data_IF_811411004318
#
_entry.id   IF_811411004318
#
_cell.length_a   1.000
_cell.length_b   1.000
_cell.length_c   1.000
_cell.angle_alpha   90.00
_cell.angle_beta   90.00
_cell.angle_gamma   90.00
#
_symmetry.space_group_name_H-M   'P 1'
#
loop_
_entity.id
_entity.type
_entity.pdbx_description
1 polymer ?
#
# COMPACT_ATOMS: atom_id res chain seq x y z
N UNK A 1 -36.00 9.92 -7.13
CA UNK A 1 -34.47 9.57 -7.82
C UNK A 1 -33.69 10.98 -7.26
N UNK A 2 -34.35 12.13 -7.06
CA UNK A 2 -33.35 13.48 -6.52
C UNK A 2 -32.77 13.03 -5.09
N UNK A 3 -33.15 12.42 -4.02
CA UNK A 3 -32.95 11.42 -2.96
C UNK A 3 -31.78 10.37 -3.36
N UNK A 4 -32.30 9.61 -4.10
CA UNK A 4 -30.87 8.39 -4.83
C UNK A 4 -30.07 9.34 -5.18
N UNK A 5 -29.61 10.11 -5.91
CA UNK A 5 -28.53 10.91 -6.41
C UNK A 5 -28.14 11.17 -5.34
N UNK A 6 -28.35 12.28 -4.28
CA UNK A 6 -28.04 12.80 -3.47
C UNK A 6 -27.35 11.44 -2.07
N UNK A 7 -27.82 10.52 -1.86
CA UNK A 7 -27.16 9.19 -1.64
C UNK A 7 -25.93 8.88 -2.28
N UNK A 8 -25.85 8.59 -3.53
CA UNK A 8 -25.40 8.25 -3.91
C UNK A 8 -24.03 9.07 -4.11
N UNK A 9 -24.43 10.19 -4.01
CA UNK A 9 -22.71 11.23 -4.27
C UNK A 9 -22.15 11.42 -3.01
N UNK A 10 -23.15 11.32 -1.98
CA UNK A 10 -22.24 11.29 -0.84
C UNK A 10 -21.28 10.03 -0.35
N UNK A 11 -22.40 9.22 -0.75
CA UNK A 11 -21.45 7.40 -0.59
C UNK A 11 -20.24 7.52 -1.03
N UNK A 12 -20.57 8.03 -2.40
CA UNK A 12 -19.26 7.83 -3.48
C UNK A 12 -18.47 8.88 -2.90
N UNK A 13 -18.47 10.23 -2.65
CA UNK A 13 -17.91 11.22 -2.94
C UNK A 13 -17.16 11.14 -0.83
N UNK A 14 -17.27 10.54 0.01
CA UNK A 14 -16.86 9.70 1.18
C UNK A 14 -15.88 9.51 1.11
N UNK A 15 -16.28 7.89 0.29
CA UNK A 15 -15.27 6.78 -0.25
C UNK A 15 -14.33 7.07 -0.80
N UNK A 16 -14.30 8.13 -1.87
CA UNK A 16 -13.54 8.56 -2.67
C UNK A 16 -11.99 9.09 -1.94
N UNK A 17 -12.89 10.24 -1.21
CA UNK A 17 -11.69 11.05 -0.20
C UNK A 17 -11.31 10.28 0.53
N UNK A 18 -11.83 9.34 1.72
CA UNK A 18 -11.03 8.77 2.26
C UNK A 18 -10.11 7.26 1.23
N UNK A 19 -10.19 6.96 0.31
CA UNK A 19 -9.91 6.14 -0.36
C UNK A 19 -8.26 6.38 -1.08
N UNK A 20 -8.79 7.91 -1.30
CA UNK A 20 -7.61 8.87 -1.82
C UNK A 20 -6.85 8.97 -1.06
N UNK A 21 -7.02 9.32 0.13
CA UNK A 21 -6.17 10.02 1.11
C UNK A 21 -5.37 8.77 1.81
N UNK A 22 -5.87 7.48 1.66
CA UNK A 22 -4.88 5.74 2.35
C UNK A 22 -4.19 5.86 1.36
N UNK A 23 -4.39 5.88 0.56
CA UNK A 23 -3.27 5.38 -0.89
C UNK A 23 -1.76 6.84 -0.82
N UNK A 24 -2.55 8.03 -0.71
CA UNK A 24 -2.06 9.44 -0.69
C UNK A 24 -0.72 9.20 0.88
N UNK A 25 -1.39 8.59 1.60
CA UNK A 25 -0.54 8.39 3.14
C UNK A 25 0.33 7.28 2.79
N UNK A 26 0.68 6.14 1.89
CA UNK A 26 1.81 5.52 1.07
C UNK A 26 1.29 5.70 -0.55
N UNK A 27 1.78 6.56 -1.03
CA UNK A 27 1.92 6.56 -2.53
C UNK A 27 2.70 5.64 -3.27
N UNK A 28 3.74 5.54 -2.22
CA UNK A 28 4.91 4.36 -2.84
C UNK A 28 4.80 3.46 -2.92
N UNK A 29 3.93 2.66 -1.50
CA UNK A 29 3.15 1.35 -1.81
C UNK A 29 2.26 1.36 -3.15
N UNK A 30 1.61 2.21 -2.83
CA UNK A 30 0.52 2.29 -4.17
C UNK A 30 1.23 2.13 -5.21
N UNK A 31 2.51 2.52 -6.24
CA UNK A 31 2.88 2.76 -7.11
C UNK A 31 3.25 1.12 -7.10
N UNK A 32 3.70 0.46 -5.99
CA UNK A 32 4.67 -1.07 -5.92
C UNK A 32 3.57 -1.62 -6.77
N UNK A 33 1.85 -1.63 -6.03
CA UNK A 33 1.38 -1.93 -6.58
C UNK A 33 0.64 -1.98 -8.44
N UNK A 34 0.87 -0.55 -8.35
CA UNK A 34 0.86 -0.67 -10.31
C UNK A 34 1.70 -0.55 -10.89
N UNK A 35 2.51 -1.18 -10.46
CA UNK A 35 4.54 -1.91 -11.14
C UNK A 35 3.95 -3.25 -11.17
N UNK A 36 3.09 -4.01 -10.01
CA UNK A 36 3.07 -5.36 -10.41
C UNK A 36 1.57 -5.71 -11.55
N UNK A 37 0.62 -4.49 -11.66
CA UNK A 37 -0.58 -4.77 -12.36
C UNK A 37 0.36 -4.43 -14.22
N UNK A 38 1.71 -3.65 -14.37
CA UNK A 38 2.26 -3.24 -15.70
C UNK A 38 3.08 -3.92 -15.83
N UNK A 39 3.26 -5.34 -14.84
CA UNK A 39 4.81 -5.99 -15.19
C UNK A 39 4.48 -6.98 -16.91
N UNK A 40 5.32 -7.68 -17.37
CA UNK A 40 4.53 -8.73 -18.26
C UNK A 40 4.01 -9.82 -18.23
N UNK A 41 4.29 -10.25 -17.12
CA UNK A 41 3.90 -11.61 -16.71
C UNK A 41 2.17 -11.22 -16.36
N UNK A 42 1.88 -10.28 -16.26
CA UNK A 42 0.53 -9.37 -15.79
C UNK A 42 -0.30 -8.80 -16.95
N UNK A 43 -0.17 -7.54 -16.96
CA UNK A 43 -0.80 -6.50 -18.15
C UNK A 43 -0.01 -7.00 -19.76
N UNK A 44 1.72 -6.83 -19.40
CA UNK A 44 2.59 -6.41 -20.39
C UNK A 44 2.40 -5.50 -20.78
N UNK A 45 2.56 -3.98 -19.86
CA UNK A 45 2.31 -2.63 -20.56
C UNK A 45 3.59 -1.74 -20.03
N UNK A 46 4.85 -2.36 -20.69
CA UNK A 46 6.55 -2.11 -20.00
C UNK A 46 6.08 -0.28 -20.04
N UNK A 47 5.31 0.30 -20.91
CA UNK A 47 5.40 1.87 -21.01
C UNK A 47 5.38 2.79 -19.77
N UNK A 48 4.50 1.86 -18.84
CA UNK A 48 3.85 2.73 -17.60
C UNK A 48 4.97 2.54 -16.40
N UNK A 49 5.85 1.13 -16.60
CA UNK A 49 6.82 0.59 -15.44
C UNK A 49 7.86 2.08 -14.73
N UNK A 50 7.90 2.74 -16.30
CA UNK A 50 9.18 4.30 -15.12
C UNK A 50 7.96 5.52 -14.57
N UNK A 51 6.51 5.26 -15.06
CA UNK A 51 6.00 6.27 -14.52
C UNK A 51 5.48 5.77 -13.39
N UNK A 52 5.08 4.55 -12.74
CA UNK A 52 3.97 3.89 -11.50
C UNK A 52 4.04 5.21 -10.32
N UNK A 53 5.38 5.81 -10.19
CA UNK A 53 4.80 6.83 -8.83
C UNK A 53 4.14 7.92 -9.34
N UNK A 54 4.42 8.83 -10.45
CA UNK A 54 3.72 10.03 -10.66
C UNK A 54 2.04 9.52 -10.78
N UNK A 55 1.92 8.13 -11.92
CA UNK A 55 0.79 7.78 -11.78
C UNK A 55 -0.12 7.37 -10.52
N UNK A 56 0.48 6.93 -9.79
CA UNK A 56 -0.28 6.87 -8.48
C UNK A 56 -0.56 7.60 -7.40
N UNK A 57 0.68 9.34 -7.10
CA UNK A 57 0.32 10.12 -6.66
C UNK A 57 -0.99 10.47 -7.26
N UNK A 58 -0.76 10.72 -8.96
CA UNK A 58 -2.10 11.56 -9.72
C UNK A 58 -3.01 10.66 -9.79
N UNK A 59 -3.43 9.53 -9.44
CA UNK A 59 -4.47 8.92 -9.03
C UNK A 59 -5.36 8.82 -7.77
N UNK A 60 -4.27 8.72 -6.85
CA UNK A 60 -4.75 9.36 -5.20
C UNK A 60 -5.49 11.22 -5.48
N UNK A 61 -4.84 11.97 -5.74
CA UNK A 61 -5.23 13.20 -5.80
C UNK A 61 -6.36 13.03 -6.80
N UNK A 62 -6.75 12.75 -8.04
CA UNK A 62 -7.58 12.56 -8.58
C UNK A 62 -8.76 11.92 -7.72
N UNK A 63 -8.66 10.84 -7.16
CA UNK A 63 -10.41 10.33 -6.30
C UNK A 63 -10.49 11.42 -5.35
N UNK A 64 -9.50 12.12 -4.60
CA UNK A 64 -9.88 13.18 -3.38
C UNK A 64 -10.73 14.49 -3.97
N UNK A 65 -10.04 14.69 -5.32
CA UNK A 65 -10.77 15.94 -5.77
C UNK A 65 -12.15 15.57 -6.35
N UNK A 66 -12.01 14.43 -7.12
CA UNK A 66 -13.43 13.69 -7.75
C UNK A 66 -14.58 13.31 -6.67
N UNK A 67 -14.20 12.85 -5.51
CA UNK A 67 -14.65 13.15 -4.45
C UNK A 67 -15.34 14.19 -3.46
N UNK A 68 -14.51 15.28 -3.47
CA UNK A 68 -15.10 16.18 -3.55
C UNK A 68 -16.12 17.47 -4.47
N UNK A 69 -15.65 17.29 -5.54
CA UNK A 69 -16.23 17.66 -6.78
C UNK A 69 -17.29 17.37 -6.64
N UNK A 70 -18.22 15.79 -6.36
CA UNK A 70 -19.43 15.52 -6.25
C UNK A 70 -20.10 15.80 -5.11
N UNK A 71 -19.39 15.82 -4.17
CA UNK A 71 -19.94 15.70 -2.78
C UNK A 71 -20.68 17.51 -3.28
N UNK A 72 -19.85 18.46 -3.67
CA UNK A 72 -20.67 19.97 -3.62
C UNK A 72 -21.02 20.61 -4.84
N UNK A 73 -21.34 19.34 -6.01
CA UNK A 73 -21.66 19.27 -7.16
C UNK A 73 -20.76 20.41 -8.44
N UNK A 74 -19.97 20.56 -8.27
CA UNK A 74 -18.56 21.54 -9.19
C UNK A 74 -18.48 20.69 -10.27
N UNK A 75 -18.58 21.21 -11.46
CA UNK A 75 -18.71 20.67 -13.04
C UNK A 75 -19.14 19.41 -13.17
N UNK A 76 -20.68 19.28 -12.84
CA UNK A 76 -21.03 17.85 -12.69
C UNK A 76 -21.04 16.82 -13.83
N UNK A 77 -21.08 17.53 -15.17
CA UNK A 77 -20.88 16.34 -16.25
C UNK A 77 -19.57 16.10 -16.11
N UNK A 78 -18.29 16.97 -16.42
CA UNK A 78 -16.69 16.37 -16.20
C UNK A 78 -16.97 15.48 -14.59
N UNK A 79 -17.23 15.47 -13.94
CA UNK A 79 -16.62 14.95 -12.43
C UNK A 79 -17.58 13.46 -12.89
N UNK A 80 -19.21 13.59 -12.96
CA UNK A 80 -19.82 12.14 -13.20
C UNK A 80 -18.98 11.19 -14.46
N UNK A 81 -18.58 11.56 -15.62
CA UNK A 81 -17.74 11.02 -16.66
C UNK A 81 -16.31 10.52 -15.94
N UNK A 82 -15.47 11.47 -15.13
CA UNK A 82 -14.13 11.49 -14.47
C UNK A 82 -14.36 10.45 -13.60
N UNK A 83 -15.46 10.31 -13.40
CA UNK A 83 -15.62 8.93 -11.88
C UNK A 83 -16.00 7.73 -12.59
N UNK A 84 -16.69 7.87 -13.97
CA UNK A 84 -17.04 6.52 -14.70
C UNK A 84 -15.65 5.85 -14.90
N UNK A 85 -15.11 6.57 -15.59
CA UNK A 85 -13.89 6.42 -16.22
C UNK A 85 -12.87 5.98 -15.47
N UNK A 86 -12.40 6.22 -14.19
CA UNK A 86 -11.68 5.86 -13.25
C UNK A 86 -12.32 4.25 -12.31
N UNK A 87 -13.72 4.48 -12.22
CA UNK A 87 -13.99 3.11 -11.78
C UNK A 87 -14.25 1.88 -12.59
N UNK A 88 -14.35 2.14 -13.79
CA UNK A 88 -14.12 1.20 -15.09
C UNK A 88 -12.56 1.04 -14.93
N UNK A 89 -12.06 1.84 -14.82
CA UNK A 89 -10.77 1.34 -15.11
C UNK A 89 -10.20 0.70 -13.44
N UNK A 90 -10.68 0.26 -12.34
CA UNK A 90 -10.45 0.09 -11.11
C UNK A 90 -11.68 -1.63 -11.12
N UNK A 91 -12.57 -1.81 -12.32
CA UNK A 91 -13.37 -2.42 -12.38
C UNK A 91 -12.26 -3.31 -13.16
N UNK A 92 -11.70 -2.91 -14.41
CA UNK A 92 -10.97 -3.55 -14.97
C UNK A 92 -9.57 -4.43 -14.47
N UNK A 93 -8.76 -3.71 -13.37
CA UNK A 93 -7.92 -4.08 -12.90
C UNK A 93 -8.34 -5.16 -12.18
N UNK A 94 -9.19 -4.97 -10.65
CA UNK A 94 -10.04 -6.04 -9.96
C UNK A 94 -10.64 -7.03 -10.82
N UNK A 95 -11.05 -6.97 -11.45
CA UNK A 95 -11.75 -8.58 -12.31
C UNK A 95 -10.66 -9.30 -13.12
N UNK A 96 -9.53 -8.54 -13.58
CA UNK A 96 -8.45 -8.77 -14.30
C UNK A 96 -7.87 -9.71 -13.30
N UNK A 97 -7.61 -9.14 -12.06
CA UNK A 97 -6.79 -9.80 -11.18
C UNK A 97 -7.70 -11.20 -10.12
N UNK A 98 -9.00 -10.92 -10.14
CA UNK A 98 -9.72 -11.92 -9.66
C UNK A 98 -10.16 -13.16 -10.41
N UNK A 99 -10.23 -12.87 -11.76
CA UNK A 99 -10.36 -13.91 -12.89
C UNK A 99 -9.00 -14.77 -13.02
N UNK A 100 -7.83 -13.97 -13.27
CA UNK A 100 -6.58 -14.38 -13.61
C UNK A 100 -6.02 -15.08 -12.71
N UNK A 101 -6.59 -14.65 -11.18
CA UNK A 101 -5.31 -14.59 -10.11
C UNK A 101 -4.02 -14.45 -10.35
N UNK A 102 -4.00 -13.00 -10.60
CA UNK A 102 -2.27 -12.75 -10.94
C UNK A 102 -2.01 -11.75 -9.82
N UNK A 103 -3.05 -10.80 -9.23
CA UNK A 103 -2.18 -10.06 -8.13
C UNK A 103 -3.35 -9.95 -7.26
N UNK A 104 -3.06 -10.62 -6.15
CA UNK A 104 -3.09 -10.71 -4.80
C UNK A 104 -4.05 -10.04 -3.99
N UNK A 105 -3.50 -8.63 -3.54
CA UNK A 105 -3.78 -7.47 -3.23
C UNK A 105 -4.18 -6.23 -4.26
N UNK A 106 -5.20 -5.73 -4.61
CA UNK A 106 -5.68 -4.69 -5.17
C UNK A 106 -5.05 -3.18 -4.89
N UNK A 107 -4.51 -3.30 -3.88
CA UNK A 107 -3.79 -1.70 -3.54
C UNK A 107 -5.25 -0.82 -3.27
N UNK A 108 -6.69 -1.57 -3.09
CA UNK A 108 -7.47 -0.39 -3.04
C UNK A 108 -7.48 0.82 -2.15
N UNK A 109 -7.03 0.22 -0.67
CA UNK A 109 -7.42 0.86 0.44
C UNK A 109 -5.87 1.20 1.00
N UNK A 110 -4.80 0.30 0.17
CA UNK A 110 -3.33 0.51 0.30
C UNK A 110 -3.28 -1.14 1.35
N UNK A 111 -2.33 -0.78 2.53
CA UNK A 111 -2.27 -2.20 3.70
C UNK A 111 -3.04 -1.71 4.36
N UNK A 112 -4.12 -0.87 4.43
CA UNK A 112 -5.29 -0.57 5.65
C UNK A 112 -6.42 -1.24 5.87
N UNK A 113 -6.67 -2.32 4.63
CA UNK A 113 -7.75 -3.33 4.21
C UNK A 113 -7.42 -4.28 3.28
N UNK A 114 -6.63 -5.52 3.42
CA UNK A 114 -6.71 -6.35 2.74
C UNK A 114 -8.06 -7.47 2.43
N UNK A 115 -8.16 -6.89 1.43
CA UNK A 115 -9.36 -7.40 0.40
C UNK A 115 -9.02 -8.30 -0.71
N UNK A 116 -9.91 -9.68 -0.71
CA UNK A 116 -9.25 -10.53 -1.62
C UNK A 116 -9.85 -10.21 -3.08
N UNK A 117 -9.05 -10.82 -4.06
CA UNK A 117 -9.18 -10.17 -5.08
C UNK A 117 -11.02 -10.26 -5.67
N UNK A 118 -11.88 -10.80 -5.52
CA UNK A 118 -13.32 -10.36 -5.59
C UNK A 118 -13.89 -9.79 -4.57
N UNK A 119 -13.46 -9.78 -3.47
CA UNK A 119 -14.28 -8.89 -2.45
C UNK A 119 -13.48 -6.99 -3.25
N UNK A 120 -12.52 -7.07 -3.75
CA UNK A 120 -12.20 -5.64 -4.38
C UNK A 120 -13.13 -5.50 -5.77
N UNK A 121 -13.46 -6.44 -6.36
CA UNK A 121 -13.92 -5.99 -7.70
C UNK A 121 -15.87 -6.58 -6.87
N UNK A 122 -16.61 -6.61 -6.16
CA UNK A 122 -17.37 -6.69 -6.09
C UNK A 122 -17.76 -5.11 -5.15
N UNK A 123 -17.03 -5.03 -4.88
CA UNK A 123 -16.81 -3.48 -4.25
C UNK A 123 -17.21 -2.74 -4.92
N UNK A 124 -16.67 -2.15 -6.21
CA UNK A 124 -15.92 -1.74 -7.37
C UNK A 124 -17.31 -1.88 -8.38
N UNK A 125 -17.95 -2.86 -8.17
CA UNK A 125 -19.20 -2.86 -9.17
C UNK A 125 -20.24 -2.39 -8.34
N UNK A 126 -20.33 -2.18 -7.09
CA UNK A 126 -21.45 -1.57 -6.10
C UNK A 126 -21.07 -0.18 -6.67
N UNK A 127 -20.20 0.24 -6.56
CA UNK A 127 -19.39 2.19 -7.03
C UNK A 127 -19.91 1.79 -8.03
N UNK A 128 -19.44 1.46 -9.15
CA UNK A 128 -20.27 1.42 -10.41
C UNK A 128 -21.36 1.99 -10.15
N UNK A 129 -22.42 0.83 -9.88
CA UNK A 129 -24.04 1.24 -9.88
C UNK A 129 -24.70 2.70 -9.40
N UNK A 130 -23.74 3.20 -8.29
CA UNK A 130 -23.81 4.23 -7.69
C UNK A 130 -23.50 5.60 -8.70
N UNK A 131 -21.73 5.47 -9.23
CA UNK A 131 -21.99 6.10 -9.76
C UNK A 131 -22.48 6.09 -11.38
N UNK A 132 -23.13 5.12 -11.86
CA UNK A 132 -24.30 5.56 -13.25
C UNK A 132 -25.20 5.87 -12.76
N UNK A 133 -25.84 6.17 -11.27
CA UNK A 133 -26.68 6.91 -10.84
C UNK A 133 -26.67 8.26 -11.69
N UNK A 134 -25.14 8.60 -10.44
CA UNK A 134 -24.55 10.01 -10.70
C UNK A 134 -24.62 10.94 -12.48
N UNK A 135 -23.94 9.72 -13.38
CA UNK A 135 -24.03 10.05 -14.93
C UNK A 135 -25.75 10.16 -15.09
N UNK A 136 -26.47 9.21 -14.83
CA UNK A 136 -27.55 9.73 -14.98
C UNK A 136 -28.58 10.54 -15.17
N UNK A 137 -28.07 11.54 -13.78
CA UNK A 137 -28.60 12.91 -13.34
C UNK A 137 -27.70 14.02 -13.23
N UNK A 138 -26.36 13.66 -13.76
CA UNK A 138 -25.57 14.85 -13.35
C UNK A 138 -26.20 16.27 -13.71
N UNK A 139 -27.08 16.22 -15.29
CA UNK A 139 -27.70 17.63 -15.56
C UNK A 139 -28.67 18.14 -14.34
N UNK A 140 -29.22 17.35 -13.22
CA UNK A 140 -30.32 17.86 -12.33
C UNK A 140 -28.93 18.34 -10.91
N UNK A 141 -28.09 18.33 -11.29
CA UNK A 141 -27.07 18.18 -10.19
C UNK A 141 -26.22 19.96 -10.11
N UNK A 142 -26.70 20.79 -9.53
CA UNK A 142 -25.54 22.14 -9.58
C UNK A 142 -24.93 22.59 -8.46
N UNK A 143 -23.38 23.06 -8.52
CA UNK A 143 -22.62 23.63 -7.90
C UNK A 143 -23.60 23.78 -6.52
N UNK A 144 -23.43 23.57 -5.27
CA UNK A 144 -23.92 24.09 -4.16
C UNK A 144 -23.73 24.82 -3.32
N UNK A 145 -24.85 25.65 -2.57
CA UNK A 145 -24.30 27.08 -1.77
C UNK A 145 -23.97 26.40 -0.10
N UNK A 146 -23.91 27.02 0.39
CA UNK A 146 -23.40 27.03 1.60
C UNK A 146 -24.16 26.23 2.57
N UNK A 147 -26.28 26.87 2.21
CA UNK A 147 -27.25 25.92 3.01
C UNK A 147 -27.19 24.84 2.94
N UNK A 148 -27.16 24.48 1.35
CA UNK A 148 -26.67 22.88 0.58
C UNK A 148 -26.11 22.11 1.76
N UNK A 149 -25.05 23.02 1.46
CA UNK A 149 -23.79 22.22 1.95
C UNK A 149 -23.61 21.79 3.75
N UNK A 150 -24.00 22.86 4.12
CA UNK A 150 -24.65 22.61 5.71
C UNK A 150 -25.29 21.30 6.03
N UNK A 151 -25.94 20.57 5.11
CA UNK A 151 -26.19 19.28 5.35
C UNK A 151 -25.70 18.01 4.64
N UNK A 152 -25.24 18.22 3.95
CA UNK A 152 -24.45 17.03 3.10
C UNK A 152 -23.26 16.56 3.56
N UNK A 153 -22.47 17.95 3.68
CA UNK A 153 -20.96 17.69 4.06
C UNK A 153 -20.78 17.07 5.60
N UNK A 154 -22.13 17.36 6.66
CA UNK A 154 -21.74 16.81 7.99
C UNK A 154 -22.35 15.48 7.85
N UNK A 155 -23.23 14.91 6.76
CA UNK A 155 -23.62 13.70 6.41
C UNK A 155 -22.40 12.88 5.64
N UNK A 156 -21.87 13.23 5.02
CA UNK A 156 -20.77 12.97 4.61
C UNK A 156 -18.99 12.94 5.46
N UNK A 157 -19.20 13.82 6.25
CA UNK A 157 -18.26 13.76 7.61
C UNK A 157 -18.40 12.80 8.30
N UNK A 158 -19.90 12.47 8.81
CA UNK A 158 -19.98 11.17 9.48
C UNK A 158 -19.68 9.87 8.82
N UNK A 159 -19.91 9.75 8.02
CA UNK A 159 -19.28 8.28 7.06
C UNK A 159 -18.10 8.10 7.20
N UNK A 160 -17.12 9.52 7.02
CA UNK A 160 -15.67 9.64 6.89
C UNK A 160 -15.09 9.22 8.44
N UNK A 161 -16.07 9.37 9.47
CA UNK A 161 -15.80 9.42 10.84
C UNK A 161 -15.56 7.64 11.16
N UNK A 162 -16.64 7.21 10.66
CA UNK A 162 -17.21 5.67 10.62
C UNK A 162 -16.21 5.07 10.31
N UNK A 163 -16.07 5.51 9.25
CA UNK A 163 -15.10 4.82 8.47
C UNK A 163 -13.61 4.37 9.18
N UNK A 164 -13.50 6.52 9.44
CA UNK A 164 -11.99 6.62 9.99
C UNK A 164 -11.73 5.78 11.67
N UNK A 165 -12.98 5.59 12.58
CA UNK A 165 -12.77 4.98 13.57
C UNK A 165 -12.95 3.38 13.80
N UNK A 166 -13.98 3.36 13.03
CA UNK A 166 -14.20 1.53 12.97
C UNK A 166 -13.37 0.67 12.00
N UNK A 167 -12.48 1.41 10.96
CA UNK A 167 -12.15 0.55 10.09
C UNK A 167 -10.82 0.74 10.13
N UNK A 168 -10.51 2.49 10.32
CA UNK A 168 -8.91 2.62 9.95
C UNK A 168 -8.32 2.95 11.31
N UNK A 169 -9.13 3.06 12.39
CA UNK A 169 -8.15 3.39 13.89
C UNK A 169 -7.30 4.37 13.37
N UNK A 170 -8.02 5.74 12.53
CA UNK A 170 -6.48 6.50 12.12
C UNK A 170 -7.91 8.21 11.96
N UNK A 171 -7.62 8.87 12.37
CA UNK A 171 -8.36 10.27 11.94
C UNK A 171 -7.91 11.13 11.40
N UNK A 172 -6.89 11.30 11.08
CA UNK A 172 -6.38 11.91 9.59
C UNK A 172 -7.37 12.28 8.71
N UNK A 173 -8.02 11.23 8.19
CA UNK A 173 -8.76 11.34 7.19
C UNK A 173 -9.89 12.50 7.63
N UNK A 174 -10.89 13.00 8.73
CA UNK A 174 -11.39 13.49 9.13
C UNK A 174 -11.01 14.82 9.00
N UNK A 175 -9.95 15.00 9.81
CA UNK A 175 -8.84 16.32 9.81
C UNK A 175 -9.03 16.70 8.42
N UNK A 176 -8.56 16.06 7.23
CA UNK A 176 -8.41 16.39 6.22
C UNK A 176 -9.30 16.66 5.04
N UNK A 177 -10.74 15.83 5.65
CA UNK A 177 -11.95 16.23 5.27
C UNK A 177 -12.78 17.84 5.58
N UNK A 178 -11.78 17.96 7.11
CA UNK A 178 -12.74 19.14 7.67
C UNK A 178 -11.95 20.22 6.78
N UNK A 179 -10.69 19.97 6.57
CA UNK A 179 -9.69 21.27 5.67
C UNK A 179 -10.81 21.71 4.21
N UNK A 180 -10.89 20.18 3.60
CA UNK A 180 -11.57 20.65 2.35
C UNK A 180 -12.67 21.22 2.12
N UNK A 181 -13.35 20.88 3.45
CA UNK A 181 -14.94 21.53 3.89
C UNK A 181 -14.97 22.87 4.42
N UNK A 182 -13.95 23.21 4.84
CA UNK A 182 -13.65 24.84 5.61
C UNK A 182 -13.31 25.20 4.27
N UNK A 183 -12.26 25.14 3.17
CA UNK A 183 -11.75 25.48 1.94
C UNK A 183 -13.05 25.86 1.54
N UNK A 184 -14.05 25.07 1.28
CA UNK A 184 -15.16 24.96 0.40
C UNK A 184 -16.34 26.06 0.90
N UNK A 185 -16.38 26.48 1.98
CA UNK A 185 -17.18 27.61 3.13
C UNK A 185 -16.43 28.57 2.59
N UNK A 186 -14.94 28.47 2.65
CA UNK A 186 -14.12 29.99 2.45
C UNK A 186 -14.76 30.48 0.99
N UNK A 187 -14.19 29.65 -0.06
CA UNK A 187 -14.55 29.88 -1.59
C UNK A 187 -15.97 30.14 -1.57
N UNK A 188 -16.93 29.61 -1.16
CA UNK A 188 -18.74 29.58 -1.20
C UNK A 188 -18.72 31.57 -0.70
N UNK A 189 -18.29 31.94 0.49
CA UNK A 189 -18.77 32.73 1.44
C UNK A 189 -17.97 34.16 0.71
N UNK A 190 -16.65 34.18 0.43
CA UNK A 190 -15.83 35.18 -0.32
C UNK A 190 -15.34 35.66 -1.64
N UNK A 191 -15.74 34.68 -2.76
CA UNK A 191 -15.41 33.97 -4.19
C UNK A 191 -17.13 34.57 -4.76
N UNK A 192 -16.70 35.24 -6.02
CA UNK A 192 -17.65 35.73 -7.13
C UNK A 192 -18.00 33.78 -7.47
N UNK A 193 -19.10 33.92 -7.88
CA UNK A 193 -19.92 32.22 -8.31
C UNK A 193 -18.81 31.68 -9.43
N UNK A 194 -18.64 32.82 -10.30
CA UNK A 194 -17.96 32.13 -11.68
C UNK A 194 -16.47 31.29 -11.19
N UNK A 195 -16.00 31.88 -10.23
CA UNK A 195 -14.51 31.46 -10.25
C UNK A 195 -14.47 30.28 -9.25
N UNK A 196 -15.44 30.04 -8.41
CA UNK A 196 -15.96 29.20 -7.12
C UNK A 196 -15.22 27.69 -7.40
N UNK A 197 -16.04 26.99 -8.90
CA UNK A 197 -15.31 25.86 -8.60
C UNK A 197 -14.25 25.94 -8.90
N UNK A 198 -13.22 26.72 -9.70
CA UNK A 198 -11.63 26.21 -10.08
C UNK A 198 -11.03 26.63 -9.38
N UNK A 199 -11.07 27.48 -8.30
CA UNK A 199 -10.47 28.33 -7.26
C UNK A 199 -10.67 27.05 -6.09
N UNK A 200 -11.81 26.13 -5.71
CA UNK A 200 -11.71 25.37 -4.81
C UNK A 200 -11.11 24.63 -5.34
N UNK A 201 -11.25 24.04 -6.93
CA UNK A 201 -10.57 23.03 -7.05
C UNK A 201 -8.54 23.04 -7.23
N UNK A 202 -8.43 24.34 -7.42
CA UNK A 202 -6.72 24.86 -7.65
C UNK A 202 -6.50 24.73 -5.52
N UNK A 203 -7.21 25.10 -4.70
CA UNK A 203 -6.90 24.92 -3.55
C UNK A 203 -6.56 23.62 -2.82
N UNK A 204 -7.75 22.69 -3.50
CA UNK A 204 -7.62 21.04 -2.77
C UNK A 204 -6.44 20.37 -3.55
N UNK A 205 -6.07 20.97 -4.63
CA UNK A 205 -5.22 20.32 -5.72
C UNK A 205 -3.41 20.79 -4.57
N UNK A 206 -3.47 21.83 -4.33
CA UNK A 206 -2.38 22.32 -4.13
C UNK A 206 -2.40 21.46 -2.40
N UNK A 207 -3.21 21.62 -1.43
CA UNK A 207 -3.86 20.80 -0.58
C UNK A 207 -3.31 19.33 -0.17
N UNK A 208 -4.03 18.32 -1.48
CA UNK A 208 -3.18 17.23 -2.21
C UNK A 208 -2.15 17.10 -2.37
N UNK A 209 -1.47 17.84 -2.69
CA UNK A 209 0.08 17.72 -3.58
C UNK A 209 1.19 18.15 -2.35
N UNK A 210 0.83 19.59 -1.81
CA UNK A 210 1.27 19.43 -0.06
C UNK A 210 1.87 18.34 0.95
N UNK A 211 0.21 17.15 1.30
CA UNK A 211 0.00 16.54 1.65
C UNK A 211 1.04 14.92 0.96
N UNK A 212 1.14 14.84 -0.40
CA UNK A 212 1.56 13.74 -0.80
C UNK A 212 2.93 13.79 -1.04
N UNK A 213 3.77 15.41 -1.29
CA UNK A 213 4.86 15.95 -0.84
C UNK A 213 5.09 15.03 0.46
N UNK A 214 4.90 15.82 1.24
CA UNK A 214 4.89 15.35 2.83
C UNK A 214 5.25 13.95 3.00
N UNK A 215 4.59 12.78 2.69
CA UNK A 215 4.57 11.67 2.79
C UNK A 215 5.69 10.85 1.48
N UNK A 216 5.96 11.48 1.01
CA UNK A 216 7.17 11.07 -0.01
C UNK A 216 8.54 11.71 0.34
N UNK A 217 8.75 12.33 1.38
CA UNK A 217 9.95 13.33 1.65
C UNK A 217 10.20 12.53 3.02
N UNK A 218 9.02 12.13 3.49
CA UNK A 218 9.13 11.80 4.77
C UNK A 218 8.09 9.92 5.13
N UNK A 219 8.06 9.34 6.03
CA UNK A 219 7.59 7.94 6.11
C UNK A 219 6.06 8.51 5.92
N UNK A 220 4.65 7.32 5.41
CA UNK A 220 3.43 7.38 6.09
C UNK A 220 3.23 7.99 7.32
N UNK A 221 2.04 8.55 7.14
CA UNK A 221 1.91 9.33 9.04
C UNK A 221 1.14 7.78 9.73
N UNK A 222 0.37 6.93 9.16
CA UNK A 222 -0.24 6.08 9.25
C UNK A 222 0.77 4.70 8.82
N UNK A 223 0.90 3.87 9.32
CA UNK A 223 1.92 2.34 8.80
C UNK A 223 1.03 1.13 9.30
N UNK A 224 0.61 0.49 8.40
CA UNK A 224 -0.58 -0.28 8.62
C UNK A 224 0.25 -1.75 8.22
N UNK A 225 1.30 -1.86 7.79
CA UNK A 225 2.40 -2.90 7.41
C UNK A 225 3.11 -3.68 8.79
N UNK A 226 2.98 -5.01 8.60
CA UNK A 226 3.85 -5.86 9.65
C UNK A 226 5.09 -5.41 10.62
N UNK A 227 5.50 -4.28 9.80
CA UNK A 227 7.03 -3.82 10.23
C UNK A 227 6.65 -1.96 10.75
N UNK A 228 5.51 -2.13 11.32
CA UNK A 228 4.98 -0.35 11.74
C UNK A 228 5.77 -0.45 13.49
N UNK A 229 5.60 0.53 13.84
CA UNK A 229 6.59 1.01 15.26
C UNK A 229 5.46 0.48 16.24
N UNK A 230 6.52 -0.46 17.36
CA UNK A 230 5.20 -1.03 18.55
C UNK A 230 5.25 -2.44 18.25
N UNK A 231 5.61 -2.87 16.41
CA UNK A 231 5.50 -4.17 16.28
C UNK A 231 7.00 -5.48 16.42
N UNK A 232 7.02 -6.64 16.79
CA UNK A 232 8.50 -7.15 17.34
C UNK A 232 8.30 -8.33 15.85
N UNK A 233 9.46 -8.06 15.82
CA UNK A 233 9.43 -9.19 14.31
C UNK A 233 9.49 -10.24 14.23
N UNK A 234 9.80 -10.93 15.21
CA UNK A 234 10.64 -11.97 16.46
C UNK A 234 9.26 -12.71 16.16
N UNK A 235 8.22 -12.26 17.04
CA UNK A 235 7.31 -12.60 17.47
C UNK A 235 6.10 -12.79 15.97
N UNK A 236 5.72 -11.58 15.34
CA UNK A 236 5.38 -11.67 13.95
C UNK A 236 6.00 -12.88 12.87
N UNK A 237 6.61 -13.12 13.30
CA UNK A 237 7.22 -14.49 12.56
C UNK A 237 6.96 -15.34 12.84
N UNK A 238 6.19 -15.74 13.94
CA UNK A 238 5.88 -16.98 14.91
C UNK A 238 3.85 -16.93 14.47
N UNK A 239 4.00 -18.09 13.73
CA UNK A 239 2.24 -18.43 13.79
C UNK A 239 1.65 -18.79 15.58
N UNK A 240 0.17 -17.75 15.67
CA UNK A 240 0.08 -17.80 16.78
C UNK A 240 -0.76 -19.31 16.84
N UNK A 241 -0.91 -19.51 18.74
CA UNK A 241 -1.27 -21.13 18.95
C UNK A 241 -2.58 -21.13 17.74
N UNK A 242 -2.78 -22.46 17.76
CA UNK A 242 -4.05 -23.01 17.15
C UNK A 242 -4.49 -22.50 15.84
N UNK A 243 -3.62 -21.65 15.34
CA UNK A 243 -3.75 -21.61 13.60
C UNK A 243 -3.40 -22.61 12.86
N UNK A 244 -4.10 -22.72 12.09
CA UNK A 244 -5.09 -23.41 10.67
C UNK A 244 -3.75 -23.83 9.83
N UNK A 245 -3.15 -24.89 9.69
CA UNK A 245 -2.61 -25.11 8.71
C UNK A 245 -3.15 -25.20 7.25
N UNK A 246 -2.33 -25.05 6.01
CA UNK A 246 -2.80 -25.19 4.66
C UNK A 246 -3.40 -26.76 4.74
N UNK A 247 -4.54 -27.04 3.77
CA UNK A 247 -5.05 -28.41 3.73
C UNK A 247 -4.75 -28.30 2.07
N UNK A 248 -3.96 -29.32 1.27
CA UNK A 248 -3.54 -29.61 -0.03
C UNK A 248 -4.27 -31.27 0.04
N UNK A 249 -4.92 -31.10 -1.34
CA UNK A 249 -5.35 -32.43 -1.85
C UNK A 249 -4.75 -32.59 -2.74
N UNK A 250 -3.94 -34.02 -3.65
CA UNK A 250 -3.97 -34.64 -4.57
C UNK A 250 -4.66 -34.89 -5.57
N UNK A 251 -4.60 -34.21 -6.94
CA UNK A 251 -5.47 -34.28 -8.14
C UNK A 251 -4.63 -35.38 -8.61
N UNK A 252 -5.06 -36.89 -8.98
CA UNK A 252 -4.40 -37.70 -9.63
C UNK A 252 -5.51 -37.90 -11.32
N UNK A 253 -4.50 -37.57 -11.76
CA UNK A 253 -4.62 -37.65 -13.69
C UNK A 253 -4.87 -39.03 -13.70
N UNK A 254 -6.01 -39.96 -14.31
CA UNK A 254 -5.68 -41.36 -14.68
C UNK A 254 -6.55 -41.18 -16.16
N UNK A 255 -5.77 -42.36 -17.01
CA UNK A 255 -7.16 -42.22 -18.57
C UNK A 255 -7.42 -43.99 -18.48
N UNK A 256 -8.55 -44.17 -18.65
CA UNK A 256 -9.62 -44.92 -18.81
C UNK A 256 -9.84 -45.13 -20.21
N UNK A 257 -9.87 -45.74 -20.97
CA UNK A 257 -10.30 -45.98 -22.13
C UNK A 257 -10.31 -44.84 -23.08
N UNK A 258 -9.35 -44.53 -23.05
CA UNK A 258 -8.48 -43.06 -23.64
C UNK A 258 -9.47 -41.46 -22.87
N UNK A 259 -9.83 -41.70 -22.26
CA UNK A 259 -10.55 -40.73 -21.90
C UNK A 259 -9.72 -40.66 -20.31
N UNK A 260 -9.17 -39.09 -20.13
CA UNK A 260 -8.45 -38.71 -19.23
C UNK A 260 -9.17 -38.29 -17.86
N UNK A 261 -9.32 -38.43 -16.71
CA UNK A 261 -10.08 -37.69 -15.69
C UNK A 261 -9.73 -37.51 -14.22
N UNK A 262 -9.72 -36.63 -13.21
CA UNK A 262 -9.59 -36.07 -12.33
C UNK A 262 -9.88 -37.13 -11.51
N UNK A 263 -9.31 -37.68 -10.08
CA UNK A 263 -9.41 -38.42 -9.31
C UNK A 263 -8.88 -37.58 -8.32
N UNK A 264 -9.64 -37.78 -6.71
CA UNK A 264 -9.10 -37.77 -5.88
C UNK A 264 -8.40 -38.69 -4.67
N UNK A 265 -7.61 -38.26 -4.03
CA UNK A 265 -6.68 -39.77 -3.30
C UNK A 265 -7.54 -40.60 -2.33
N UNK A 266 -8.98 -40.09 -2.22
CA UNK A 266 -10.16 -41.46 -1.39
C UNK A 266 -10.81 -41.89 -2.96
N UNK A 267 -10.54 -41.68 -3.99
CA UNK A 267 -10.86 -42.35 -4.78
C UNK A 267 -10.19 -43.29 -5.34
N UNK A 268 -8.90 -43.75 -5.23
CA UNK A 268 -8.04 -44.63 -4.90
C UNK A 268 -7.64 -45.22 -6.39
N UNK A 269 -7.35 -43.98 -7.19
CA UNK A 269 -7.49 -44.56 -9.08
C UNK A 269 -6.66 -45.39 -9.26
N UNK A 270 -5.12 -45.70 -8.30
CA UNK A 270 -4.29 -46.73 -8.61
C UNK A 270 -5.02 -48.60 -8.62
N UNK A 271 -6.13 -48.23 -7.73
CA UNK A 271 -6.84 -49.79 -7.93
C UNK A 271 -7.80 -50.05 -9.03
N UNK A 272 -8.18 -49.09 -9.91
CA UNK A 272 -8.92 -48.83 -11.00
C UNK A 272 -8.21 -49.96 -11.88
N UNK A 273 -9.23 -50.86 -12.29
CA UNK A 273 -8.58 -51.69 -13.59
C UNK A 273 -8.69 -51.17 -14.86
N UNK A 274 -7.70 -51.35 -15.50
CA UNK A 274 -7.21 -50.55 -16.80
C UNK A 274 -6.82 -48.93 -16.99
N UNK A 275 -6.89 -48.52 -15.62
CA UNK A 275 -6.49 -47.01 -15.56
C UNK A 275 -5.10 -46.99 -15.53
N UNK A 276 -4.23 -46.31 -16.41
CA UNK A 276 -2.85 -45.74 -16.44
C UNK A 276 -2.98 -44.44 -16.10
N UNK A 277 -2.02 -44.17 -15.12
CA UNK A 277 -1.45 -43.00 -14.49
C UNK A 277 -0.31 -42.19 -15.51
N UNK A 278 -1.68 -40.57 -15.32
CA UNK A 278 -1.15 -39.48 -16.25
C UNK A 278 -0.27 -38.47 -15.56
N UNK A 279 -0.76 -37.93 -14.60
CA UNK A 279 -0.06 -37.23 -13.72
C UNK A 279 -0.63 -36.93 -12.30
N UNK A 280 0.54 -36.20 -11.78
CA UNK A 280 -0.52 -35.69 -10.15
C UNK A 280 -0.17 -33.95 -10.04
N UNK A 281 -1.23 -33.48 -9.53
CA UNK A 281 -1.45 -32.16 -9.01
C UNK A 281 -1.97 -31.96 -7.65
N UNK A 282 -0.84 -31.69 -7.09
CA UNK A 282 -1.39 -30.99 -5.57
C UNK A 282 -1.78 -29.55 -5.39
N UNK A 283 -3.12 -29.69 -5.14
CA UNK A 283 -3.53 -28.33 -5.19
C UNK A 283 -4.04 -27.85 -3.44
N UNK A 284 -4.47 -26.56 -3.45
CA UNK A 284 -4.13 -25.85 -2.11
C UNK A 284 -5.74 -25.92 -2.01
N UNK A 285 -6.41 -26.56 -0.91
CA UNK A 285 -7.93 -26.89 -0.73
C UNK A 285 -8.69 -25.81 0.07
N UNK A 286 -7.91 -25.25 0.87
CA UNK A 286 -7.37 -24.30 2.01
C UNK A 286 -6.67 -23.79 2.58
N UNK A 287 -6.57 -22.54 2.56
CA UNK A 287 -5.43 -21.89 2.75
C UNK A 287 -5.44 -21.51 4.42
N UNK A 288 -4.38 -22.13 5.04
CA UNK A 288 -4.37 -21.61 6.62
C UNK A 288 -3.82 -20.28 7.01
N UNK A 289 -3.75 -20.35 8.02
CA UNK A 289 -3.04 -19.19 9.14
C UNK A 289 -1.36 -19.09 8.10
N UNK A 290 -1.09 -18.09 7.88
CA UNK A 290 0.36 -17.37 7.74
C UNK A 290 0.40 -16.63 9.07
N UNK A 291 2.06 -16.52 9.32
CA UNK A 291 2.65 -15.62 10.27
C UNK A 291 2.58 -13.98 9.15
N UNK A 292 2.66 -12.86 10.04
CA UNK A 292 2.06 -11.77 9.36
C UNK A 292 3.43 -11.49 8.91
N UNK A 293 4.72 -11.98 8.83
CA UNK A 293 5.85 -11.67 8.34
C UNK A 293 6.74 -13.62 8.32
N UNK A 294 6.84 -13.64 6.96
CA UNK A 294 7.29 -15.23 6.46
C UNK A 294 8.63 -14.69 5.65
N UNK A 295 9.02 -13.70 5.34
CA UNK A 295 9.81 -13.93 4.06
C UNK A 295 11.57 -13.31 5.04
N UNK A 296 11.37 -12.68 6.10
CA UNK A 296 12.39 -11.89 6.73
C UNK A 296 13.76 -12.62 6.99
N UNK A 297 14.52 -12.51 6.01
CA UNK A 297 16.18 -12.80 6.63
C UNK A 297 17.15 -11.75 6.38
N UNK A 298 18.39 -12.03 7.34
CA UNK A 298 19.41 -11.17 6.80
C UNK A 298 20.31 -12.08 6.78
N UNK A 299 21.36 -12.04 5.41
CA UNK A 299 22.16 -13.38 5.24
C UNK A 299 23.31 -12.42 4.64
N UNK A 300 24.36 -13.11 4.91
CA UNK A 300 25.90 -12.71 4.12
C UNK A 300 26.67 -13.83 4.30
N UNK A 301 27.58 -13.95 3.06
CA UNK A 301 28.49 -14.99 2.55
C UNK A 301 29.06 -15.20 3.14
N UNK A 302 29.47 -14.26 4.35
CA UNK A 302 30.62 -14.29 5.44
C UNK A 302 30.25 -15.08 6.45
N UNK A 303 28.89 -14.72 7.27
CA UNK A 303 28.13 -14.94 7.75
C UNK A 303 27.18 -15.41 8.28
N UNK A 304 26.84 -16.17 6.89
CA UNK A 304 25.43 -16.75 6.95
C UNK A 304 24.73 -16.16 7.62
N UNK A 305 23.20 -17.07 7.76
CA UNK A 305 22.04 -16.21 8.07
C UNK A 305 22.51 -15.71 9.78
N UNK A 306 22.13 -14.34 10.05
CA UNK A 306 22.18 -13.51 11.25
C UNK A 306 20.82 -13.19 11.59
N UNK A 307 20.24 -14.02 10.99
CA UNK A 307 18.61 -13.16 11.74
C UNK A 307 18.68 -13.08 12.96
N UNK A 308 18.58 -14.39 13.62
CA UNK A 308 18.14 -14.51 15.09
C UNK A 308 19.53 -14.02 15.97
N UNK A 309 20.40 -13.62 15.46
CA UNK A 309 21.38 -12.95 16.31
C UNK A 309 21.10 -11.63 16.54
N UNK A 310 20.74 -11.13 15.32
CA UNK A 310 19.71 -9.37 15.22
C UNK A 310 18.43 -8.95 15.79
N UNK A 311 17.69 -10.50 15.47
CA UNK A 311 16.70 -10.15 15.99
C UNK A 311 16.18 -10.07 18.14
N UNK A 312 17.10 -10.86 18.48
CA UNK A 312 18.01 -11.15 19.57
C UNK A 312 18.80 -9.91 20.27
N UNK A 313 19.34 -9.40 19.16
CA UNK A 313 20.14 -7.65 20.29
C UNK A 313 19.15 -7.11 20.96
N UNK A 314 19.93 -6.73 22.23
CA UNK A 314 19.09 -5.64 23.28
C UNK A 314 18.84 -4.45 22.09
N UNK A 315 19.92 -4.23 20.95
CA UNK A 315 19.68 -3.01 20.36
C UNK A 315 20.07 -2.99 19.14
N UNK A 316 19.77 -2.76 18.41
CA UNK A 316 19.81 -2.90 16.57
C UNK A 316 19.54 -2.13 15.48
N UNK A 317 19.98 -1.51 14.91
CA UNK A 317 20.19 -0.59 13.69
C UNK A 317 19.89 -1.12 12.42
N UNK A 318 19.10 -1.27 11.64
CA UNK A 318 18.72 -2.02 10.27
C UNK A 318 18.58 -0.64 9.01
N UNK A 319 19.32 -0.65 8.42
CA UNK A 319 19.40 0.42 6.97
C UNK A 319 19.07 -0.41 6.29
N UNK A 320 17.58 -0.06 5.78
CA UNK A 320 17.62 -0.82 4.45
C UNK A 320 17.16 -0.06 3.09
N UNK A 321 18.07 -0.61 2.06
CA UNK A 321 17.83 -0.12 0.65
C UNK A 321 17.73 -1.44 -0.21
N UNK A 322 16.41 -1.01 -0.44
CA UNK A 322 15.61 -1.99 -1.34
C UNK A 322 16.42 -1.73 -2.89
N UNK A 323 16.32 -0.75 -3.32
CA UNK A 323 17.21 -0.51 -4.56
C UNK A 323 18.40 0.64 -4.62
N UNK A 324 19.54 0.19 -4.45
CA UNK A 324 20.69 1.01 -4.51
C UNK A 324 20.81 1.88 -5.72
N UNK A 325 20.46 1.38 -6.66
CA UNK A 325 20.32 2.13 -8.06
C UNK A 325 19.82 3.41 -7.91
N UNK A 326 18.68 3.63 -6.80
CA UNK A 326 18.19 4.66 -6.73
C UNK A 326 17.88 5.80 -5.28
N UNK A 327 19.12 4.91 -4.73
CA UNK A 327 19.48 5.76 -3.04
C UNK A 327 20.34 7.04 -3.82
N UNK A 328 20.41 8.07 -3.14
CA UNK A 328 20.78 8.95 -2.81
C UNK A 328 22.42 9.28 -2.54
N UNK A 329 23.35 9.23 -3.51
CA UNK A 329 24.63 10.14 -2.64
C UNK A 329 24.85 10.82 -1.00
N UNK A 330 23.79 11.35 -1.41
CA UNK A 330 24.31 12.09 0.11
C UNK A 330 23.70 11.59 1.20
N UNK A 331 22.48 10.45 0.87
CA UNK A 331 22.20 9.49 1.97
C UNK A 331 22.87 8.20 2.19
N UNK A 332 23.14 7.77 1.41
CA UNK A 332 24.46 6.81 1.10
C UNK A 332 25.32 7.03 2.41
N UNK A 333 25.87 8.56 2.26
CA UNK A 333 27.17 9.02 3.21
C UNK A 333 26.37 9.17 4.43
N UNK A 334 25.26 10.03 4.69
CA UNK A 334 24.27 10.01 6.19
C UNK A 334 24.63 8.54 6.55
N UNK A 335 24.40 7.00 5.94
CA UNK A 335 24.34 5.90 6.30
C UNK A 335 25.42 5.82 7.24
N UNK A 336 26.41 5.65 6.00
CA UNK A 336 28.30 5.37 6.86
C UNK A 336 28.46 6.01 7.28
N UNK A 337 28.05 7.50 7.81
CA UNK A 337 28.77 8.25 8.81
C UNK A 337 28.06 7.52 10.34
N UNK A 338 26.89 7.53 9.98
CA UNK A 338 25.83 6.95 11.20
C UNK A 338 27.03 5.32 12.01
N UNK A 339 26.68 4.88 10.75
CA UNK A 339 27.35 3.50 11.04
C UNK A 339 28.97 3.68 11.36
N UNK A 340 29.48 4.55 11.32
CA UNK A 340 31.01 4.37 11.71
C UNK A 340 30.80 5.55 12.92
N UNK A 341 30.01 6.05 13.82
CA UNK A 341 29.41 7.25 14.46
C UNK A 341 29.10 5.97 15.68
N UNK A 342 28.40 5.15 15.39
CA UNK A 342 27.45 4.24 16.35
C UNK A 342 28.42 3.29 17.02
N UNK A 343 28.41 3.14 18.06
CA UNK A 343 29.20 2.16 19.06
C UNK A 343 29.04 0.91 18.62
N UNK A 344 29.79 0.47 17.52
CA UNK A 344 29.50 -1.55 17.26
C UNK A 344 29.53 -2.27 18.80
N UNK A 345 29.83 -2.37 19.37
CA UNK A 345 30.12 -3.22 20.89
C UNK A 345 28.44 -2.96 21.69
N UNK A 346 27.82 -1.81 21.64
CA UNK A 346 26.67 -1.48 21.61
C UNK A 346 25.41 -2.45 21.04
N UNK A 347 25.65 -1.54 20.01
CA UNK A 347 24.09 -1.63 19.01
C UNK A 347 25.16 -2.89 17.64
N UNK A 348 23.75 -3.75 17.46
CA UNK A 348 24.20 -4.59 16.11
C UNK A 348 23.65 -3.28 15.01
N UNK A 349 24.66 -3.90 14.08
CA UNK A 349 24.50 -2.34 13.10
C UNK A 349 24.45 -3.55 11.73
N UNK A 350 23.28 -3.55 11.22
CA UNK A 350 23.12 -3.83 9.66
C UNK A 350 22.64 -3.19 8.16
N UNK A 351 23.78 -2.91 7.51
CA UNK A 351 22.99 -2.69 6.27
C UNK A 351 21.66 -3.59 5.01
N UNK A 352 20.90 -3.68 4.74
CA UNK A 352 20.33 -4.66 4.05
C UNK A 352 19.82 -3.89 2.31
N UNK A 353 19.87 -5.20 1.47
CA UNK A 353 19.85 -4.74 0.29
C UNK A 353 20.06 -5.85 -0.49
N UNK A 354 19.03 -5.84 -1.86
CA UNK A 354 18.76 -7.36 -2.11
C UNK A 354 19.12 -6.96 -3.65
N UNK A 355 20.57 -5.75 -4.14
CA UNK A 355 21.16 -5.39 -5.16
C UNK A 355 22.63 -6.40 -5.36
N UNK A 356 22.92 -7.03 -6.25
CA UNK A 356 23.91 -7.96 -6.07
C UNK A 356 25.29 -7.36 -6.32
N UNK A 357 25.62 -8.16 -5.30
CA UNK A 357 27.38 -7.70 -4.73
C UNK A 357 28.40 -6.82 -5.35
N UNK A 358 28.15 -7.38 -6.90
CA UNK A 358 28.78 -6.44 -8.09
C UNK A 358 28.44 -4.91 -8.12
N UNK A 359 27.27 -4.96 -8.08
CA UNK A 359 26.37 -3.74 -8.41
C UNK A 359 26.62 -2.54 -7.21
N UNK A 360 26.16 -3.45 -6.23
CA UNK A 360 26.80 -2.63 -4.59
C UNK A 360 28.20 -2.37 -4.20
N UNK A 361 29.26 -2.68 -4.98
CA UNK A 361 30.97 -2.27 -5.32
C UNK A 361 30.58 -1.37 -5.56
N UNK A 362 30.32 -1.61 -7.01
CA UNK A 362 30.64 -0.17 -7.89
C UNK A 362 29.55 1.08 -7.45
N UNK A 363 28.72 0.89 -6.99
CA UNK A 363 27.74 2.07 -6.05
C UNK A 363 28.45 2.65 -5.30
N UNK A 364 28.99 1.55 -4.32
CA UNK A 364 29.72 2.71 -2.92
C UNK A 364 31.20 3.09 -3.42
N UNK A 365 31.62 2.44 -4.42
CA UNK A 365 33.01 3.19 -5.18
C UNK A 365 32.48 4.45 -5.39
N UNK A 366 31.10 4.92 -6.27
CA UNK A 366 30.91 5.74 -6.88
C UNK A 366 30.52 7.02 -5.44
N UNK A 367 30.28 6.62 -5.03
CA UNK A 367 29.48 7.16 -3.69
C UNK A 367 30.61 7.87 -2.85
N UNK A 368 31.59 7.12 -3.09
CA UNK A 368 32.85 7.47 -1.92
C UNK A 368 32.36 6.74 -0.67
N UNK A 369 31.59 5.68 -0.35
CA UNK A 369 31.37 4.97 0.43
C UNK A 369 31.96 3.55 0.78
N UNK A 370 31.82 3.03 2.28
CA UNK A 370 32.01 1.77 2.89
C UNK A 370 31.25 1.35 3.26
N UNK A 371 30.20 0.53 2.91
CA UNK A 371 29.12 -0.17 3.61
C UNK A 371 29.40 -1.44 3.69
N UNK A 372 29.09 -2.26 4.71
CA UNK A 372 29.30 -3.29 4.95
C UNK A 372 27.64 -4.24 4.41
N UNK A 373 27.06 -4.86 3.19
CA UNK A 373 26.07 -5.35 3.53
C UNK A 373 25.71 -6.73 3.68
N UNK A 374 24.65 -6.88 3.67
CA UNK A 374 23.89 -7.99 3.94
C UNK A 374 22.67 -8.31 2.91
N UNK A 375 22.20 -9.62 2.57
CA UNK A 375 21.10 -9.68 1.70
C UNK A 375 19.81 -10.01 2.81
N UNK A 376 19.05 -9.57 1.47
CA UNK A 376 17.50 -9.79 2.08
C UNK A 376 16.39 -8.94 0.93
N UNK A 377 15.49 -10.35 0.57
CA UNK A 377 14.63 -9.78 -0.07
C UNK A 377 13.94 -8.55 -0.99
N UNK A 378 13.93 -8.36 -2.04
CA UNK A 378 13.34 -6.99 -2.14
C UNK A 378 11.98 -6.86 -1.70
N UNK A 379 10.92 -7.29 -1.77
CA UNK A 379 9.83 -7.66 -1.32
C UNK A 379 9.45 -6.91 -0.06
N UNK A 380 10.45 -7.97 0.78
CA UNK A 380 10.59 -7.51 2.20
C UNK A 380 11.02 -6.03 2.70
N UNK A 381 12.40 -5.82 1.89
CA UNK A 381 12.63 -4.70 2.15
C UNK A 381 12.02 -3.30 1.67
N UNK A 382 11.41 -3.72 0.52
CA UNK A 382 10.20 -2.87 0.27
C UNK A 382 8.80 -2.65 1.10
N UNK A 383 8.58 -3.64 2.03
CA UNK A 383 7.37 -3.82 3.04
C UNK A 383 8.19 -3.19 4.45
N UNK A 384 9.24 -3.45 5.03
CA UNK A 384 9.55 -2.96 5.71
C UNK A 384 9.69 -1.57 6.29
N UNK A 385 10.22 -0.45 5.09
CA UNK A 385 10.23 0.51 4.95
C UNK A 385 9.93 1.36 3.74
N UNK A 386 9.09 2.77 3.81
CA UNK A 386 8.78 3.24 2.27
C UNK A 386 9.95 4.49 2.01
N UNK A 387 10.73 4.24 2.49
CA UNK A 387 12.06 5.26 1.98
C UNK A 387 13.47 4.07 1.84
N UNK A 388 14.36 4.55 1.01
CA UNK A 388 15.50 4.49 0.19
C UNK A 388 16.86 5.89 0.23
N UNK A 389 17.67 5.24 1.50
CA UNK A 389 17.71 4.35 2.41
C UNK A 389 16.22 4.52 3.60
N UNK A 390 16.17 3.57 4.16
CA UNK A 390 15.32 3.59 5.29
C UNK A 390 15.84 2.96 6.64
N UNK A 391 15.95 3.80 7.95
CA UNK A 391 16.45 3.72 9.42
C UNK A 391 15.28 2.85 9.82
N UNK A 392 15.76 1.56 10.90
CA UNK A 392 15.08 1.29 11.94
C UNK A 392 15.68 1.00 12.84
N UNK A 393 15.20 1.35 14.20
CA UNK A 393 15.76 0.95 15.45
C UNK A 393 15.11 -0.22 16.13
N UNK A 394 15.86 -1.03 16.64
CA UNK A 394 14.97 -2.29 17.41
C UNK A 394 15.80 -2.59 18.38
N UNK A 395 14.65 -3.17 19.17
CA UNK A 395 15.15 -3.05 20.70
C UNK A 395 14.58 -5.11 21.17
N UNK A 396 15.66 -5.82 21.20
CA UNK A 396 14.76 -7.21 21.14
C UNK A 396 13.69 -7.83 20.08
N UNK A 397 13.81 -7.68 18.88
CA UNK A 397 13.24 -7.62 17.36
C UNK A 397 11.84 -6.44 17.61
N UNK A 398 12.03 -5.64 18.73
CA UNK A 398 11.16 -4.84 18.23
C UNK A 398 11.15 -3.67 17.94
N UNK A 399 10.48 -3.31 16.88
CA UNK A 399 11.02 -1.65 16.09
C UNK A 399 10.48 -0.48 16.67
N UNK A 400 11.19 0.30 17.46
CA UNK A 400 11.11 1.27 18.47
C UNK A 400 10.94 2.48 17.48
N UNK A 401 11.90 2.80 16.59
CA UNK A 401 11.73 3.59 15.68
C UNK A 401 11.97 3.20 14.25
N UNK A 402 11.47 4.29 13.56
CA UNK A 402 11.26 4.05 11.86
C UNK A 402 11.65 5.51 11.62
N UNK A 403 13.12 6.05 10.70
CA UNK A 403 13.30 7.15 9.78
C UNK A 403 13.48 6.50 8.26
N UNK A 404 13.00 8.01 7.73
CA UNK A 404 13.32 8.49 6.11
C UNK A 404 14.47 8.85 5.98
N UNK A 405 15.64 8.31 5.31
CA UNK A 405 16.67 9.76 5.27
C UNK A 405 16.94 10.88 5.12
N UNK A 406 15.76 11.67 4.85
CA UNK A 406 15.74 12.78 5.44
C UNK A 406 15.56 13.33 6.98
N UNK A 407 14.90 12.25 7.66
CA UNK A 407 14.56 12.85 8.86
C UNK A 407 15.86 11.92 9.96
N UNK A 408 16.61 11.47 9.17
CA UNK A 408 17.94 10.53 10.03
C UNK A 408 18.23 11.38 11.19
N UNK A 409 18.17 11.04 12.49
CA UNK A 409 19.13 11.61 13.34
C UNK A 409 20.71 11.25 13.60
N UNK A 410 21.15 12.17 14.32
CA UNK A 410 22.77 12.05 14.45
C UNK A 410 22.97 10.83 15.58
N UNK A 411 24.30 10.05 15.25
CA UNK A 411 24.58 9.13 16.17
C UNK A 411 24.54 9.89 17.53
N UNK A 412 24.97 11.18 17.34
CA UNK A 412 24.44 10.99 19.19
C UNK A 412 23.76 11.24 19.75
N UNK A 413 22.57 11.79 18.84
CA UNK A 413 21.00 11.79 19.16
C UNK A 413 20.78 10.30 19.63
N UNK A 414 21.01 9.52 18.80
CA UNK A 414 20.35 7.81 18.79
C UNK A 414 21.14 7.43 20.44
N UNK A 415 22.41 7.91 20.74
CA UNK A 415 23.32 7.38 21.66
C UNK A 415 22.24 8.07 22.66
N UNK A 416 21.86 9.44 22.92
CA UNK A 416 21.11 9.82 23.78
C UNK A 416 19.85 9.19 24.63
N UNK A 417 19.08 8.24 23.61
CA UNK A 417 17.76 8.11 23.18
C UNK A 417 17.69 6.94 23.76
N UNK A 418 18.88 6.13 23.38
CA UNK A 418 18.25 4.37 23.39
C UNK A 418 19.38 4.13 24.15
N UNK A 419 20.86 4.49 24.68
CA UNK A 419 21.80 4.16 25.16
C UNK A 419 22.20 4.61 26.00
N UNK A 420 21.92 5.46 26.72
CA UNK A 420 21.84 6.34 27.42
C UNK A 420 20.88 6.23 29.24
N UNK A 421 20.29 5.05 29.07
CA UNK A 421 19.39 5.32 29.52
C UNK A 421 19.83 4.34 30.81
#
# INVERSE_FOLDING_TARGET
MQKLTTISRTLVGALFIVSGLIKANDAVGFSFKLHDYFAPDVLDIPFFLDYVYPLAVFICIAEILLGLAVLVGAKMKLTAFSLLLMILFFDGLTFYSAYFNKVTDCGCFGDAIKLTPWESFAKDVVLSVLIFIIVAFHDKVKYQTNKVNAKLLPAALVLVGLFSHYVLDWFLPVYFTLILFLLTWLVNKFLLKEIREWTLATLALITCIAFSYHTYSHLPIRDYRPYAIGKNIASDMVLPEGAQADVYEDVWKYELNGIVSDYTTQDKPWEIQGATFVDRETKLILEGDHPPIHDFSIESDALGDVTDSILKASNAVLFVMYDLTKSDDEALQKVEKIINELDQDAVSIVAMSATTESQMRTICQEAGVSIPFFFTDETTLKTIVRANPGMLWLQEGTIVNKWHHNDFPSADDLKKQYLNN
#
